data_IF_299313354080
#
_entry.id   IF_299313354080
#
_cell.length_a   1.000
_cell.length_b   1.000
_cell.length_c   1.000
_cell.angle_alpha   90.00
_cell.angle_beta   90.00
_cell.angle_gamma   90.00
#
_symmetry.space_group_name_H-M   'P 1'
#
loop_
_entity.id
_entity.type
_entity.pdbx_description
1 polymer ?
#
# COMPACT_ATOMS: atom_id res chain seq x y z
N UNK A 1 -36.40 8.57 12.16
CA UNK A 1 -37.44 7.69 12.96
C UNK A 1 -38.71 7.94 13.97
N UNK A 2 -38.22 9.03 15.13
CA UNK A 2 -39.13 9.56 16.44
C UNK A 2 -40.60 9.90 15.51
N UNK A 3 -40.01 11.10 14.63
CA UNK A 3 -41.03 11.28 14.22
C UNK A 3 -42.48 10.82 13.18
N UNK A 4 -41.75 9.93 12.36
CA UNK A 4 -42.06 9.07 11.78
C UNK A 4 -43.20 7.97 12.44
N UNK A 5 -42.56 7.57 13.68
CA UNK A 5 -42.84 6.05 14.55
C UNK A 5 -44.19 6.91 16.00
N UNK A 6 -44.68 7.92 15.89
CA UNK A 6 -45.14 8.66 16.96
C UNK A 6 -44.08 8.67 18.32
N UNK A 7 -43.36 8.87 18.16
CA UNK A 7 -41.89 9.15 19.72
C UNK A 7 -41.57 7.90 19.77
N UNK A 8 -41.60 6.68 18.80
CA UNK A 8 -41.07 5.39 19.02
C UNK A 8 -39.35 5.68 18.21
N UNK A 9 -39.39 4.02 18.15
CA UNK A 9 -37.82 3.71 17.10
C UNK A 9 -38.36 2.40 16.83
N UNK A 10 -37.88 2.03 15.84
CA UNK A 10 -38.07 0.46 15.40
C UNK A 10 -36.60 -0.22 16.07
N UNK A 11 -37.17 -1.72 16.39
CA UNK A 11 -36.03 -2.35 16.89
C UNK A 11 -34.72 -2.44 15.74
N UNK A 12 -34.88 -2.60 14.67
CA UNK A 12 -33.84 -2.57 13.50
C UNK A 12 -33.01 -0.91 13.72
N UNK A 13 -33.67 0.01 14.24
CA UNK A 13 -32.57 1.33 13.69
C UNK A 13 -31.83 1.09 15.42
N UNK A 14 -32.24 0.73 16.80
CA UNK A 14 -32.12 0.65 17.82
C UNK A 14 -30.57 -0.75 17.93
N UNK A 15 -30.82 -1.86 17.09
CA UNK A 15 -29.62 -2.58 16.70
C UNK A 15 -28.64 -2.06 16.39
N UNK A 16 -28.81 -1.11 14.93
CA UNK A 16 -27.98 -0.14 14.01
C UNK A 16 -27.21 0.84 15.23
N UNK A 17 -28.02 1.44 15.91
CA UNK A 17 -27.37 2.34 16.85
C UNK A 17 -26.41 1.84 17.85
N UNK A 18 -26.74 0.91 18.00
CA UNK A 18 -25.77 0.06 19.52
C UNK A 18 -24.94 -0.58 18.73
N UNK A 19 -24.28 -0.70 17.27
CA UNK A 19 -23.53 -1.47 16.55
C UNK A 19 -22.66 -0.38 16.60
N UNK A 20 -22.96 0.17 16.46
CA UNK A 20 -22.13 2.00 15.70
C UNK A 20 -21.75 2.46 17.47
N UNK A 21 -22.69 2.34 18.22
CA UNK A 21 -22.00 2.57 19.38
C UNK A 21 -21.18 1.61 20.35
N UNK A 22 -21.06 0.63 19.76
CA UNK A 22 -20.29 -0.25 20.60
C UNK A 22 -19.01 -0.33 19.56
N UNK A 23 -19.32 -0.28 18.46
CA UNK A 23 -17.55 0.31 17.47
C UNK A 23 -17.32 1.10 17.95
N UNK A 24 -17.46 2.55 18.20
CA UNK A 24 -16.96 3.66 18.47
C UNK A 24 -15.93 3.62 20.02
N UNK A 25 -16.89 3.03 20.72
CA UNK A 25 -16.41 2.59 21.98
C UNK A 25 -15.21 1.57 22.38
N UNK A 26 -15.51 0.39 21.40
CA UNK A 26 -14.05 0.11 21.30
C UNK A 26 -13.26 0.22 20.51
N UNK A 27 -13.18 0.97 19.53
CA UNK A 27 -12.24 1.79 18.95
C UNK A 27 -11.50 2.56 19.60
N UNK A 28 -12.11 3.36 20.56
CA UNK A 28 -11.52 4.41 21.83
C UNK A 28 -10.73 3.58 22.79
N UNK A 29 -11.33 2.42 23.16
CA UNK A 29 -10.22 1.41 24.21
C UNK A 29 -9.29 0.56 23.74
N UNK A 30 -9.44 0.12 22.33
CA UNK A 30 -8.17 -0.06 21.70
C UNK A 30 -6.93 1.29 21.38
N UNK A 31 -7.50 2.13 21.18
CA UNK A 31 -6.31 3.52 20.80
C UNK A 31 -6.07 3.46 22.28
N UNK A 32 -6.09 3.08 23.58
CA UNK A 32 -5.74 3.40 24.99
C UNK A 32 -5.11 2.29 24.93
N UNK A 33 -5.74 1.03 24.95
CA UNK A 33 -4.67 -0.16 25.47
C UNK A 33 -3.66 -0.01 24.42
N UNK A 34 -3.58 0.27 23.48
CA UNK A 34 -2.28 0.46 22.58
C UNK A 34 -1.21 1.23 22.78
N UNK A 35 -1.42 2.50 23.69
CA UNK A 35 -1.01 3.71 23.89
C UNK A 35 -0.35 3.16 25.43
N UNK A 36 -1.27 2.66 26.22
CA UNK A 36 -0.53 1.77 27.35
C UNK A 36 0.41 1.24 27.40
N UNK A 37 0.32 0.13 25.70
CA UNK A 37 1.22 -1.44 25.87
C UNK A 37 2.37 -0.37 25.07
N UNK A 38 2.67 0.81 24.50
CA UNK A 38 3.60 1.13 23.82
C UNK A 38 4.98 2.04 24.79
N UNK A 39 3.84 3.04 26.20
CA UNK A 39 4.63 2.74 27.33
C UNK A 39 5.33 2.20 27.97
N UNK A 40 4.50 1.34 28.07
CA UNK A 40 5.15 0.07 29.50
C UNK A 40 5.96 -0.94 28.37
N UNK A 41 6.58 -0.64 27.12
CA UNK A 41 7.38 -1.18 26.17
C UNK A 41 6.91 -2.66 26.04
N UNK A 42 5.35 -3.00 25.85
CA UNK A 42 5.12 -4.50 26.20
C UNK A 42 5.13 -4.45 24.39
N UNK A 43 5.59 -5.37 24.02
CA UNK A 43 5.75 -5.67 22.92
C UNK A 43 4.59 -7.18 22.41
N UNK A 44 4.27 -7.61 22.97
CA UNK A 44 3.59 -9.19 23.55
C UNK A 44 3.06 -9.10 24.24
N UNK A 45 1.31 -8.21 24.45
CA UNK A 45 0.49 -7.99 25.37
C UNK A 45 -0.24 -9.47 25.30
N UNK A 46 -0.80 -9.73 26.43
CA UNK A 46 -1.97 -11.13 26.54
C UNK A 46 -3.33 -11.17 25.94
N UNK A 47 -3.70 -9.93 25.57
CA UNK A 47 -4.32 -9.85 24.38
C UNK A 47 -3.93 -8.87 23.79
N UNK A 48 -3.50 -8.82 22.17
CA UNK A 48 -3.52 -8.00 21.25
C UNK A 48 -5.00 -7.51 20.78
N UNK A 49 -4.72 -5.66 20.16
CA UNK A 49 -5.91 -5.63 19.87
C UNK A 49 -5.58 -4.48 18.31
N UNK A 50 -6.26 -4.95 17.08
CA UNK A 50 -5.92 -4.14 16.03
C UNK A 50 -7.09 -2.70 15.41
N UNK A 51 -6.77 -2.11 15.03
CA UNK A 51 -7.67 -0.77 14.80
C UNK A 51 -7.15 -0.33 14.01
N UNK A 52 -8.37 0.88 13.45
CA UNK A 52 -7.84 1.42 12.06
C UNK A 52 -9.00 1.89 11.36
N UNK A 53 -9.25 2.94 10.44
CA UNK A 53 -10.26 3.55 9.60
C UNK A 53 -10.45 2.72 8.23
N UNK A 54 -11.51 2.20 8.24
CA UNK A 54 -11.83 2.24 6.51
C UNK A 54 -11.31 3.36 5.46
N UNK A 55 -10.10 3.05 4.76
CA UNK A 55 -10.29 3.79 3.87
C UNK A 55 -10.63 3.83 2.80
N UNK A 56 -10.41 2.13 1.93
CA UNK A 56 -10.61 1.77 0.40
C UNK A 56 -11.30 0.09 0.46
N UNK A 57 -12.03 0.09 -0.46
CA UNK A 57 -12.62 -1.05 -0.93
C UNK A 57 -12.36 -1.24 -2.08
N UNK A 58 -11.17 -1.88 -2.39
CA UNK A 58 -11.03 -2.93 -3.49
C UNK A 58 -12.19 -3.11 -3.94
N UNK A 59 -12.00 -3.44 -5.57
CA UNK A 59 -13.63 -4.04 -6.18
C UNK A 59 -13.42 -5.73 -5.69
N UNK A 60 -12.26 -6.53 -5.32
CA UNK A 60 -12.67 -7.87 -4.99
C UNK A 60 -10.71 -8.26 -4.57
N UNK A 61 -10.69 -8.92 -3.80
CA UNK A 61 -9.58 -9.72 -2.75
C UNK A 61 -8.68 -9.99 -3.88
N UNK A 62 -7.59 -10.74 -3.56
CA UNK A 62 -6.53 -11.68 -4.11
C UNK A 62 -7.66 -12.03 -5.57
N UNK A 63 -8.46 -12.69 -5.22
CA UNK A 63 -9.48 -13.11 -6.67
C UNK A 63 -10.13 -12.39 -6.73
N UNK A 64 -11.16 -12.36 -8.02
CA UNK A 64 -12.26 -11.74 -7.94
C UNK A 64 -13.73 -12.11 -7.73
N UNK A 65 -13.60 -13.23 -6.58
CA UNK A 65 -14.53 -13.96 -5.99
C UNK A 65 -14.33 -13.89 -4.31
N UNK A 66 -13.54 -13.12 -3.92
CA UNK A 66 -13.04 -12.35 -2.80
C UNK A 66 -13.22 -11.31 -2.41
N UNK A 67 -13.50 -10.43 -1.12
CA UNK A 67 -13.86 -9.36 -0.73
C UNK A 67 -12.36 -8.60 -0.18
N UNK A 68 -12.33 -7.34 -0.18
CA UNK A 68 -11.04 -6.97 0.58
C UNK A 68 -11.39 -5.38 1.18
N UNK A 69 -10.44 -4.90 2.45
CA UNK A 69 -10.66 -3.48 2.36
C UNK A 69 -9.41 -3.29 3.18
N UNK A 70 -9.33 -2.26 2.96
CA UNK A 70 -7.30 -1.20 3.42
C UNK A 70 -7.77 -0.44 4.59
N UNK A 71 -7.32 -0.69 5.84
CA UNK A 71 -7.86 -0.29 7.17
C UNK A 71 -6.28 0.74 7.29
N UNK A 72 -6.21 1.77 8.04
CA UNK A 72 -5.05 2.78 8.31
C UNK A 72 -5.80 3.17 9.70
N UNK A 73 -4.43 3.25 11.01
CA UNK A 73 -4.63 4.28 11.94
C UNK A 73 -4.43 5.55 11.83
N UNK A 74 -4.11 5.88 10.85
CA UNK A 74 -4.53 7.61 9.98
C UNK A 74 -5.88 7.47 8.92
N UNK A 75 -6.43 8.37 9.23
CA UNK A 75 -7.55 9.22 8.49
C UNK A 75 -7.09 8.86 6.50
N UNK A 76 -6.04 8.79 6.08
CA UNK A 76 -5.18 8.62 4.93
C UNK A 76 -4.32 7.97 4.99
N UNK A 77 -3.89 7.04 3.55
CA UNK A 77 -2.97 6.25 3.56
C UNK A 77 -1.97 6.94 3.29
N UNK A 78 -0.60 7.24 3.18
CA UNK A 78 0.52 7.94 3.31
C UNK A 78 0.94 7.09 1.82
N UNK A 79 0.41 6.82 1.26
CA UNK A 79 0.68 6.21 -0.37
C UNK A 79 0.20 7.16 -1.69
N UNK A 80 0.65 8.09 -2.62
CA UNK A 80 0.31 9.18 -2.79
C UNK A 80 0.46 8.64 -4.34
N UNK A 81 -0.78 8.58 -4.48
CA UNK A 81 -1.10 7.94 -6.19
C UNK A 81 -0.98 9.22 -6.95
N UNK A 82 -0.19 9.74 -8.22
CA UNK A 82 -0.48 10.64 -8.83
C UNK A 82 -0.94 10.23 -10.21
N UNK A 83 -1.12 9.19 -10.30
CA UNK A 83 -1.93 8.80 -12.07
C UNK A 83 -1.88 7.34 -12.04
N UNK A 84 -2.93 6.90 -13.09
CA UNK A 84 -3.88 5.46 -13.27
C UNK A 84 -4.67 5.75 -12.81
N UNK A 85 -4.85 4.13 -12.99
CA UNK A 85 -6.45 3.47 -12.81
C UNK A 85 -6.27 3.25 -11.12
N UNK A 86 -7.45 3.02 -10.07
CA UNK A 86 -7.51 2.60 -8.92
C UNK A 86 -6.59 1.56 -8.95
N UNK A 87 -5.71 1.44 -7.21
CA UNK A 87 -5.03 -0.08 -7.14
C UNK A 87 -6.23 -0.98 -6.92
N UNK A 88 -5.46 -2.12 -7.24
CA UNK A 88 -6.31 -3.20 -6.76
C UNK A 88 -5.60 -3.98 -5.40
N UNK A 89 -5.77 -5.10 -5.03
CA UNK A 89 -5.54 -5.85 -3.39
C UNK A 89 -4.11 -6.43 -4.28
N UNK A 90 -3.87 -6.67 -5.04
CA UNK A 90 -2.73 -7.23 -5.66
C UNK A 90 -1.82 -6.11 -6.17
N UNK A 91 -1.86 -4.93 -6.83
CA UNK A 91 -1.49 -4.10 -6.23
C UNK A 91 -0.87 -3.57 -5.45
N UNK A 92 -1.29 -3.16 -4.13
CA UNK A 92 -1.10 -2.98 -2.99
C UNK A 92 0.24 -4.08 -1.86
N UNK A 93 -0.78 -5.02 -2.26
CA UNK A 93 0.98 -6.37 -1.80
C UNK A 93 2.02 -6.46 -2.10
N UNK A 94 2.10 -6.15 -4.07
CA UNK A 94 3.35 -5.83 -4.55
C UNK A 94 3.72 -4.36 -4.78
N UNK A 95 3.07 -3.58 -4.11
CA UNK A 95 3.68 -2.43 -4.07
C UNK A 95 4.38 -2.30 -2.36
N UNK A 96 3.40 -2.77 -1.25
CA UNK A 96 4.22 -2.75 0.01
C UNK A 96 5.64 -4.06 0.15
N UNK A 97 5.83 -5.08 -0.92
CA UNK A 97 6.86 -5.80 -1.24
C UNK A 97 7.75 -5.32 -1.86
N UNK A 98 7.24 -4.28 -2.88
CA UNK A 98 8.76 -3.36 -3.81
C UNK A 98 9.33 -2.49 -2.72
N UNK A 99 8.43 -1.62 -1.82
CA UNK A 99 8.91 -0.62 -1.06
C UNK A 99 9.42 -0.73 0.21
N UNK A 100 9.37 -2.35 0.09
CA UNK A 100 10.14 -3.01 1.80
C UNK A 100 10.91 -3.12 1.38
N UNK A 101 11.81 -3.75 0.09
CA UNK A 101 13.11 -3.72 -0.47
C UNK A 101 13.45 -2.88 -0.95
N UNK A 102 12.75 -1.72 -1.56
CA UNK A 102 13.29 -0.84 -2.19
C UNK A 102 14.10 0.69 -0.86
N UNK A 103 13.20 0.59 -0.08
CA UNK A 103 13.68 0.98 1.44
C UNK A 103 14.95 0.67 2.14
N UNK A 104 15.25 -0.81 2.37
CA UNK A 104 16.33 -1.51 2.57
C UNK A 104 17.75 -1.12 2.07
N UNK A 105 17.69 -0.39 0.40
CA UNK A 105 18.75 -0.52 -0.82
C UNK A 105 19.14 1.01 0.14
N UNK A 106 20.37 1.20 -0.32
CA UNK A 106 21.46 2.50 -0.42
C UNK A 106 20.58 3.59 -1.26
N UNK A 107 20.51 4.55 -0.29
CA UNK A 107 19.79 5.76 -0.81
C UNK A 107 20.03 6.06 -2.19
N UNK A 108 19.03 6.69 -3.56
CA UNK A 108 19.71 6.97 -4.75
C UNK A 108 20.04 6.04 -5.91
N UNK A 109 20.15 4.77 -5.55
CA UNK A 109 20.61 4.17 -6.49
C UNK A 109 20.42 2.99 -6.57
N UNK A 110 19.09 2.67 -5.98
CA UNK A 110 18.24 0.96 -6.05
C UNK A 110 16.96 0.85 -6.76
N UNK A 111 17.11 0.08 -7.35
CA UNK A 111 15.91 -0.29 -8.38
C UNK A 111 15.49 -1.73 -7.97
N UNK A 112 14.31 -2.21 -7.73
CA UNK A 112 13.38 -2.93 -7.57
C UNK A 112 12.88 -3.59 -8.59
N UNK A 113 12.20 -4.66 -8.93
CA UNK A 113 10.95 -4.97 -9.49
C UNK A 113 10.39 -6.42 -9.06
N UNK A 114 8.89 -6.03 -8.74
CA UNK A 114 8.60 -7.12 -8.44
C UNK A 114 7.02 -7.18 -8.77
N UNK A 115 6.92 -8.85 -8.58
CA UNK A 115 5.94 -9.56 -9.62
C UNK A 115 4.82 -10.55 -8.42
N UNK A 116 3.53 -10.42 -8.26
CA UNK A 116 3.17 -11.40 -6.95
C UNK A 116 4.14 -11.27 -5.62
N UNK A 117 4.23 -10.33 -5.17
CA UNK A 117 5.07 -9.86 -3.79
C UNK A 117 6.54 -10.45 -3.74
N UNK A 118 7.03 -11.27 -5.08
CA UNK A 118 8.30 -11.76 -5.11
C UNK A 118 8.96 -10.87 -5.92
N UNK A 119 10.18 -10.65 -5.64
CA UNK A 119 11.44 -9.75 -6.38
C UNK A 119 12.12 -10.61 -7.52
N UNK A 120 11.74 -9.84 -8.89
CA UNK A 120 11.93 -10.61 -10.19
C UNK A 120 13.48 -10.77 -10.46
N UNK A 121 13.32 -8.77 -9.87
CA UNK A 121 15.06 -8.64 -10.05
C UNK A 121 14.88 -7.33 -8.64
N UNK A 122 16.92 -7.10 -8.65
CA UNK A 122 16.83 -6.00 -7.50
C UNK A 122 18.29 -5.60 -8.20
N UNK A 123 18.40 -4.17 -8.38
CA UNK A 123 20.18 -3.72 -8.61
C UNK A 123 20.15 -2.44 -7.85
N UNK A 124 21.29 -2.25 -7.21
CA UNK A 124 22.64 -0.91 -7.18
C UNK A 124 23.31 -0.66 -7.76
N UNK A 125 23.05 0.79 -8.61
CA UNK A 125 24.13 1.06 -9.72
C UNK A 125 24.01 2.80 -9.06
N UNK A 126 25.14 3.45 -9.28
CA UNK A 126 25.23 4.76 -9.51
C UNK A 126 24.45 5.61 -10.62
N UNK A 127 24.48 5.02 -11.58
CA UNK A 127 23.48 5.24 -12.94
C UNK A 127 22.17 4.54 -12.74
N UNK A 128 21.10 5.30 -12.79
CA UNK A 128 19.72 4.67 -12.81
C UNK A 128 19.22 4.46 -13.74
N UNK A 129 19.72 4.71 -15.08
CA UNK A 129 19.39 3.45 -15.90
C UNK A 129 20.48 2.33 -15.99
N UNK A 130 21.21 1.58 -15.62
CA UNK A 130 21.51 0.88 -15.33
C UNK A 130 21.64 0.04 -14.46
N UNK A 131 21.08 1.02 -13.02
CA UNK A 131 20.42 0.42 -11.83
C UNK A 131 19.29 -0.75 -12.69
N UNK A 132 17.94 0.01 -13.50
CA UNK A 132 16.91 -0.68 -13.90
C UNK A 132 17.27 -1.45 -14.98
N UNK A 133 18.30 -1.41 -16.00
CA UNK A 133 18.40 -2.35 -16.91
C UNK A 133 19.23 -3.25 -16.40
N UNK A 134 19.89 -3.66 -15.32
CA UNK A 134 20.63 -4.81 -14.31
C UNK A 134 19.50 -5.72 -13.76
N UNK A 135 18.34 -4.41 -12.73
CA UNK A 135 17.58 -5.53 -12.38
C UNK A 135 16.70 -6.19 -13.40
N UNK A 136 16.62 -5.07 -14.32
CA UNK A 136 15.50 -6.37 -15.71
C UNK A 136 16.04 -7.62 -15.94
N UNK A 137 17.84 -7.71 -16.30
CA UNK A 137 18.14 -8.67 -16.51
C UNK A 137 18.41 -9.47 -16.10
N UNK A 138 17.49 -9.60 -14.11
CA UNK A 138 17.59 -10.72 -13.52
C UNK A 138 16.51 -11.76 -14.21
N UNK A 139 15.45 -11.05 -14.39
CA UNK A 139 14.57 -12.19 -15.21
C UNK A 139 13.62 -11.22 -15.87
N UNK A 140 13.85 -10.63 -17.01
CA UNK A 140 12.80 -10.17 -18.02
C UNK A 140 11.52 -10.44 -18.26
N UNK A 141 11.38 -11.94 -18.26
CA UNK A 141 10.03 -12.48 -18.86
C UNK A 141 8.93 -12.25 -17.56
N UNK A 142 9.54 -12.31 -16.40
CA UNK A 142 8.58 -11.98 -15.30
C UNK A 142 8.29 -10.81 -14.98
N UNK A 143 8.98 -9.55 -15.33
CA UNK A 143 8.90 -8.08 -14.87
C UNK A 143 8.34 -7.92 -15.59
N UNK A 144 7.45 -8.86 -17.02
CA UNK A 144 6.14 -8.29 -17.48
C UNK A 144 4.84 -8.32 -17.17
N UNK A 145 3.90 -6.66 -16.69
CA UNK A 145 3.03 -6.90 -16.20
C UNK A 145 3.11 -6.58 -14.44
N UNK A 146 4.42 -6.56 -14.10
CA UNK A 146 5.53 -6.42 -12.48
C UNK A 146 5.42 -5.00 -12.32
N UNK A 147 5.69 -4.81 -11.15
CA UNK A 147 5.45 -3.61 -10.56
C UNK A 147 7.34 -2.74 -10.53
N UNK A 148 7.57 -1.95 -10.70
CA UNK A 148 8.93 -1.38 -10.49
C UNK A 148 9.11 -0.03 -9.45
N UNK A 149 10.02 -0.32 -8.26
CA UNK A 149 9.97 0.59 -7.20
C UNK A 149 11.58 1.16 -7.55
N UNK A 150 11.46 2.93 -7.49
CA UNK A 150 13.51 3.29 -7.85
C UNK A 150 13.02 4.14 -6.03
N UNK A 151 14.45 4.16 -5.55
CA UNK A 151 14.43 4.55 -4.28
C UNK A 151 15.08 6.02 -4.74
N UNK A 152 15.09 6.25 -5.90
CA UNK A 152 15.46 7.80 -6.39
C UNK A 152 14.47 8.77 -7.01
N UNK A 153 14.72 9.53 -7.60
CA UNK A 153 13.92 10.32 -8.76
C UNK A 153 13.77 9.95 -9.72
N UNK A 154 12.61 9.96 -10.09
CA UNK A 154 12.53 9.13 -11.77
C UNK A 154 12.86 10.45 -12.95
N UNK A 155 14.18 10.14 -13.49
CA UNK A 155 14.38 10.89 -14.46
C UNK A 155 13.56 10.61 -16.13
N UNK A 156 13.87 11.91 -16.92
CA UNK A 156 13.31 11.31 -18.18
C UNK A 156 13.54 10.34 -18.98
N UNK A 157 15.01 9.77 -18.68
CA UNK A 157 15.74 8.61 -19.75
C UNK A 157 14.93 7.85 -19.20
N UNK A 158 15.16 7.25 -17.71
CA UNK A 158 14.89 6.22 -17.63
C UNK A 158 13.34 5.99 -17.57
N UNK A 159 11.97 6.79 -17.49
CA UNK A 159 10.81 7.07 -17.92
C UNK A 159 10.49 6.09 -19.42
N UNK A 160 11.71 6.88 -20.31
CA UNK A 160 11.51 6.46 -21.73
C UNK A 160 11.73 4.75 -21.54
N UNK A 161 12.95 4.27 -20.95
CA UNK A 161 13.27 3.14 -20.99
C UNK A 161 11.77 2.16 -20.20
N UNK A 162 11.68 2.32 -19.03
CA UNK A 162 10.37 2.16 -18.68
C UNK A 162 9.37 1.76 -19.38
N UNK A 163 9.06 3.30 -20.05
CA UNK A 163 7.80 2.84 -21.15
C UNK A 163 7.50 1.87 -22.26
N UNK A 164 8.92 1.06 -22.68
CA UNK A 164 9.09 0.07 -23.57
C UNK A 164 8.63 -1.39 -22.77
N UNK A 165 8.48 -1.34 -21.24
CA UNK A 165 7.75 -2.58 -20.77
C UNK A 165 6.09 -2.01 -20.35
N UNK A 166 5.55 -3.41 -20.20
CA UNK A 166 4.27 -3.08 -19.84
C UNK A 166 4.62 -3.48 -18.30
N UNK A 167 4.11 -2.56 -17.72
CA UNK A 167 4.19 -2.06 -15.50
C UNK A 167 2.79 -1.57 -15.76
N UNK A 168 2.66 -1.96 -14.92
CA UNK A 168 1.34 -2.08 -13.70
C UNK A 168 1.36 -0.73 -12.74
N UNK A 169 2.86 -0.47 -12.20
CA UNK A 169 2.87 0.16 -10.95
C UNK A 169 4.57 0.90 -11.52
N UNK A 170 4.44 2.16 -11.45
CA UNK A 170 5.96 2.64 -10.67
C UNK A 170 6.04 3.44 -9.84
N UNK A 171 6.82 3.11 -8.99
CA UNK A 171 7.26 3.64 -8.11
C UNK A 171 8.49 4.36 -7.91
N UNK A 172 8.38 5.85 -7.24
CA UNK A 172 9.63 6.43 -7.34
C UNK A 172 10.10 7.58 -6.22
N UNK A 173 10.75 8.55 -5.99
CA UNK A 173 10.84 9.22 -4.56
C UNK A 173 10.54 10.54 -5.77
N UNK A 174 9.98 10.90 -6.14
CA UNK A 174 9.47 11.71 -6.83
C UNK A 174 9.87 11.52 -8.52
N UNK A 175 9.41 12.34 -9.93
CA UNK A 175 9.14 12.20 -10.76
C UNK A 175 9.73 13.66 -11.27
N UNK A 176 10.35 13.72 -12.53
CA UNK A 176 11.15 15.05 -12.96
C UNK A 176 9.98 15.34 -14.26
N UNK A 177 9.68 16.48 -14.58
CA UNK A 177 8.35 17.10 -15.71
C UNK A 177 8.12 16.24 -16.56
N UNK A 178 9.65 15.85 -17.53
CA UNK A 178 9.49 15.17 -18.30
C UNK A 178 9.08 14.14 -18.34
N UNK A 179 9.21 12.85 -16.98
CA UNK A 179 8.97 12.00 -16.68
C UNK A 179 7.48 11.71 -16.92
N UNK A 180 6.81 12.32 -15.84
CA UNK A 180 5.63 12.40 -15.53
C UNK A 180 5.20 12.35 -17.27
N UNK A 181 5.33 13.68 -18.27
CA UNK A 181 4.94 13.20 -19.35
C UNK A 181 4.75 12.14 -20.36
N UNK A 182 5.99 11.77 -20.29
CA UNK A 182 6.04 10.32 -20.66
C UNK A 182 5.16 9.22 -20.21
N UNK A 183 5.31 8.92 -18.64
CA UNK A 183 4.89 7.52 -18.03
C UNK A 183 3.30 8.11 -18.18
N UNK A 184 2.83 9.49 -18.22
CA UNK A 184 1.35 9.31 -18.16
C UNK A 184 0.58 9.40 -19.88
N UNK A 185 1.25 8.74 -21.10
CA UNK A 185 0.95 8.63 -22.03
C UNK A 185 -0.17 7.21 -21.52
N UNK A 186 0.98 6.74 -20.82
CA UNK A 186 0.02 4.90 -20.49
C UNK A 186 -1.25 5.48 -19.21
N UNK A 187 -2.62 5.87 -19.69
CA UNK A 187 -3.57 5.88 -18.84
C UNK A 187 -3.93 4.83 -18.08
N UNK A 188 -3.57 3.52 -17.81
CA UNK A 188 -3.43 2.50 -16.66
C UNK A 188 -2.31 2.55 -16.12
N UNK A 189 -1.57 2.99 -15.86
CA UNK A 189 -0.42 2.77 -15.54
C UNK A 189 -0.18 3.65 -14.05
N UNK A 190 -0.16 2.86 -13.02
CA UNK A 190 -0.39 3.64 -12.02
C UNK A 190 1.39 4.41 -11.78
N UNK A 191 1.00 5.57 -10.74
CA UNK A 191 2.41 6.20 -10.57
C UNK A 191 2.44 6.84 -9.35
N UNK A 192 3.17 5.72 -7.88
CA UNK A 192 3.44 6.33 -7.39
C UNK A 192 4.64 7.07 -6.47
N UNK A 193 4.39 8.15 -6.14
CA UNK A 193 5.35 9.37 -5.35
C UNK A 193 5.22 8.85 -4.04
N UNK A 194 7.04 8.20 -3.91
CA UNK A 194 7.29 8.30 -2.42
C UNK A 194 8.37 8.86 -1.91
N UNK A 195 8.78 10.44 -2.19
CA UNK A 195 8.95 11.19 -1.67
C UNK A 195 9.10 10.95 -0.01
N UNK A 196 7.56 11.31 0.39
CA UNK A 196 7.33 12.00 1.75
C UNK A 196 7.12 10.32 2.47
N UNK A 197 7.52 9.51 2.02
CA UNK A 197 6.94 7.69 2.70
C UNK A 197 7.96 7.24 3.38
N UNK A 198 7.28 7.32 4.56
CA UNK A 198 8.56 7.04 5.91
C UNK A 198 7.75 5.33 6.15
N UNK A 199 8.62 4.38 5.64
CA UNK A 199 8.68 3.70 6.64
C UNK A 199 8.95 3.46 7.84
N UNK A 200 8.44 2.60 8.65
CA UNK A 200 8.52 2.53 10.15
C UNK A 200 8.68 1.32 10.34
N UNK A 201 9.83 0.88 11.25
CA UNK A 201 9.89 -0.53 12.07
C UNK A 201 7.98 -1.31 12.16
N UNK A 202 7.58 -2.01 11.85
CA UNK A 202 6.13 -2.45 11.63
C UNK A 202 6.39 -4.12 12.07
N UNK A 203 5.47 -4.48 12.97
CA UNK A 203 5.59 -5.69 13.28
C UNK A 203 4.74 -6.48 12.05
N UNK A 204 5.30 -7.70 11.49
CA UNK A 204 4.38 -8.15 10.57
C UNK A 204 3.37 -8.82 11.59
N UNK A 205 2.15 -9.72 10.48
CA UNK A 205 1.51 -10.55 11.17
C UNK A 205 0.88 -11.12 10.22
N UNK A 206 0.91 -12.76 10.55
CA UNK A 206 0.55 -13.31 9.17
C UNK A 206 -0.57 -14.49 10.48
N UNK A 207 -1.89 -14.63 9.34
CA UNK A 207 -2.79 -15.30 9.89
C UNK A 207 -2.53 -16.97 9.34
N UNK A 208 -2.23 -17.78 9.96
CA UNK A 208 -2.20 -19.73 9.95
C UNK A 208 -3.90 -20.25 10.31
N UNK A 209 -4.96 -20.21 9.12
CA UNK A 209 -6.33 -20.47 10.03
C UNK A 209 -6.78 -19.81 10.57
N UNK A 210 -7.10 -18.60 10.81
CA UNK A 210 -7.75 -17.90 11.53
C UNK A 210 -7.00 -17.35 12.60
N UNK A 211 -5.64 -17.91 12.80
CA UNK A 211 -4.98 -17.64 13.95
C UNK A 211 -4.01 -16.81 13.71
N UNK A 212 -3.15 -16.04 14.43
CA UNK A 212 -2.74 -14.55 14.03
C UNK A 212 -1.32 -15.19 15.02
#
# INVERSE_FOLDING_TARGET
QLIKNNGSTTLEFREKLSSVAFTETAYYDAIISNYFNKISSTLFPTKKIFYGNLIEKPRYGENPHQQSAIYSKNLRMNLKQIHGKQLSYNNYNDIFAALTISKSLPKDIGTVIVKHANPCGVSIKKNQLESYKSALACDPVSAFGGIVSCNFKMTKNLALELNKLFLEVIIANGFDTNALKILKTKKNLRLIDATDLVFKEILRFTSVNEEI
#
